data_IF_939263774577
#
_entry.id   IF_939263774577
#
_cell.length_a   1.000
_cell.length_b   1.000
_cell.length_c   1.000
_cell.angle_alpha   90.00
_cell.angle_beta   90.00
_cell.angle_gamma   90.00
#
_symmetry.space_group_name_H-M   'P 1'
#
loop_
_entity.id
_entity.type
_entity.pdbx_description
1 polymer ?
#
# COMPACT_ATOMS: atom_id res chain seq x y z
N UNK A 1 2.52 21.02 27.21
CA UNK A 1 3.31 20.42 28.92
C UNK A 1 4.82 20.66 28.41
N UNK A 2 5.60 21.50 28.94
CA UNK A 2 7.10 21.81 28.82
C UNK A 2 7.32 20.64 29.23
N UNK A 3 8.58 19.91 28.20
CA UNK A 3 9.24 18.76 28.30
C UNK A 3 10.84 19.25 28.72
N UNK A 4 10.95 18.50 30.11
CA UNK A 4 12.19 18.66 30.45
C UNK A 4 13.28 17.19 29.88
N UNK A 5 14.40 17.64 29.50
CA UNK A 5 15.49 16.90 28.87
C UNK A 5 15.86 16.11 29.81
N UNK A 6 15.89 14.60 29.89
CA UNK A 6 17.12 13.66 30.91
C UNK A 6 18.12 13.88 31.13
N UNK A 7 18.71 14.77 29.94
CA UNK A 7 20.12 15.56 30.09
C UNK A 7 19.97 16.54 31.19
N UNK A 8 19.47 17.54 30.78
CA UNK A 8 19.38 18.90 31.83
C UNK A 8 19.26 18.21 32.94
N UNK A 9 18.02 16.99 33.10
CA UNK A 9 17.87 16.75 34.64
C UNK A 9 18.90 16.11 35.36
N UNK A 10 19.41 15.18 34.68
CA UNK A 10 20.81 15.03 35.07
C UNK A 10 22.01 15.82 35.25
N UNK A 11 22.28 16.53 34.59
CA UNK A 11 22.67 17.98 35.41
C UNK A 11 22.30 18.59 36.59
N UNK A 12 21.15 19.17 36.47
CA UNK A 12 20.10 19.80 37.43
C UNK A 12 20.04 19.21 39.09
N UNK A 13 20.25 17.70 38.99
CA UNK A 13 20.18 16.57 39.65
C UNK A 13 21.72 17.14 40.90
N UNK A 14 22.41 18.01 40.67
CA UNK A 14 23.53 17.79 41.29
C UNK A 14 23.99 19.54 41.86
N UNK A 15 22.73 20.68 41.00
CA UNK A 15 22.76 22.04 41.81
C UNK A 15 22.53 22.37 43.43
N UNK A 16 22.96 22.70 44.42
CA UNK A 16 22.38 23.25 45.18
C UNK A 16 21.30 24.33 45.34
N UNK A 17 20.22 23.53 44.65
CA UNK A 17 18.48 24.72 44.38
C UNK A 17 17.66 23.69 44.86
N UNK A 18 16.16 24.28 45.22
CA UNK A 18 15.11 23.71 45.61
C UNK A 18 14.39 22.69 44.33
N UNK A 19 13.89 21.94 44.90
CA UNK A 19 13.70 20.96 43.78
C UNK A 19 12.23 22.00 42.77
N UNK A 20 12.15 22.80 43.11
CA UNK A 20 11.00 23.75 42.23
C UNK A 20 11.75 24.52 41.39
N UNK A 21 12.55 25.85 41.86
CA UNK A 21 13.68 25.89 41.03
C UNK A 21 14.46 25.33 40.00
N UNK A 22 14.83 23.88 40.79
CA UNK A 22 15.74 22.85 39.67
C UNK A 22 14.39 22.42 38.13
N UNK A 23 13.61 22.49 39.18
CA UNK A 23 11.99 22.34 37.48
C UNK A 23 12.23 23.20 36.39
N UNK A 24 11.98 24.60 37.48
CA UNK A 24 11.81 25.61 36.59
C UNK A 24 12.40 26.01 35.40
N UNK A 25 14.26 25.79 36.37
CA UNK A 25 14.75 26.05 35.23
C UNK A 25 15.36 25.11 34.25
N UNK A 26 15.13 23.66 34.66
CA UNK A 26 15.06 22.47 33.77
C UNK A 26 14.29 22.52 32.59
N UNK A 27 13.23 23.68 32.58
CA UNK A 27 12.33 23.75 31.57
C UNK A 27 12.73 24.68 30.70
N UNK A 28 13.49 26.25 31.53
CA UNK A 28 14.36 26.95 30.88
C UNK A 28 15.30 26.09 29.73
N UNK A 29 16.23 25.34 30.32
CA UNK A 29 17.30 25.08 29.59
C UNK A 29 16.75 24.20 28.25
N UNK A 30 15.86 23.20 28.68
CA UNK A 30 15.53 22.47 27.84
C UNK A 30 14.61 22.93 26.72
N UNK A 31 13.87 24.30 26.69
CA UNK A 31 13.93 25.22 25.47
C UNK A 31 14.37 25.88 25.35
N UNK A 32 15.18 26.42 26.22
CA UNK A 32 16.66 27.21 25.05
C UNK A 32 17.56 26.20 23.90
N UNK A 33 17.86 24.48 24.89
CA UNK A 33 18.42 23.82 24.15
C UNK A 33 17.35 23.33 22.42
N UNK A 34 16.16 23.54 22.62
CA UNK A 34 15.19 23.12 21.70
C UNK A 34 15.67 21.62 20.53
N UNK A 35 15.10 21.41 20.37
CA UNK A 35 15.20 20.75 19.13
C UNK A 35 16.14 21.26 18.15
N UNK A 36 17.24 20.62 17.23
CA UNK A 36 17.98 20.47 16.41
C UNK A 36 17.53 21.45 15.35
N UNK A 37 18.23 23.12 15.04
CA UNK A 37 17.27 23.67 14.05
C UNK A 37 16.74 23.10 12.56
N UNK A 38 17.17 22.09 12.03
CA UNK A 38 17.14 21.18 11.09
C UNK A 38 16.73 19.94 11.15
N UNK A 39 15.82 19.79 12.78
CA UNK A 39 15.54 18.18 12.85
C UNK A 39 14.05 18.48 12.25
N UNK A 40 13.67 17.91 10.95
CA UNK A 40 12.61 17.52 10.60
C UNK A 40 11.97 16.58 11.62
N UNK A 41 10.65 16.61 11.70
CA UNK A 41 9.46 15.72 12.33
C UNK A 41 9.88 13.77 11.78
N UNK A 42 10.02 13.89 10.49
CA UNK A 42 10.41 12.16 9.56
C UNK A 42 12.00 12.37 10.49
N UNK A 43 12.76 13.07 10.32
CA UNK A 43 13.51 12.28 10.90
C UNK A 43 14.12 12.31 12.43
N UNK A 44 13.22 13.09 12.76
CA UNK A 44 13.31 12.45 14.35
C UNK A 44 12.75 11.33 15.11
N UNK A 45 11.62 10.69 13.83
CA UNK A 45 11.22 9.69 14.18
C UNK A 45 12.14 8.26 13.82
N UNK A 46 13.53 8.61 13.53
CA UNK A 46 14.60 7.78 13.37
C UNK A 46 14.83 6.87 14.56
N UNK A 47 15.03 8.01 15.49
CA UNK A 47 15.12 7.79 17.21
C UNK A 47 14.06 6.80 17.64
N UNK A 48 12.52 6.73 16.72
CA UNK A 48 11.33 6.23 17.24
C UNK A 48 10.73 6.44 18.69
N UNK A 49 10.87 7.83 19.60
CA UNK A 49 10.37 8.48 20.05
C UNK A 49 9.45 9.12 19.76
N UNK A 50 8.39 8.95 20.50
CA UNK A 50 7.14 10.03 20.36
C UNK A 50 7.45 10.91 21.16
N UNK A 51 8.10 10.72 22.13
CA UNK A 51 8.23 12.12 23.19
C UNK A 51 9.17 13.27 22.54
N UNK A 52 10.13 12.77 21.85
CA UNK A 52 10.73 13.69 20.91
C UNK A 52 10.15 14.12 19.75
N UNK A 53 9.03 13.58 19.09
CA UNK A 53 8.24 14.28 18.46
C UNK A 53 7.21 15.40 18.93
N UNK A 54 6.67 14.92 20.15
CA UNK A 54 5.77 15.90 21.31
C UNK A 54 6.59 17.44 21.58
N UNK A 55 8.01 16.54 21.50
CA UNK A 55 8.75 17.84 22.17
C UNK A 55 8.50 18.66 20.84
N UNK A 56 9.02 18.79 19.55
CA UNK A 56 9.28 19.10 18.33
C UNK A 56 7.83 19.61 18.11
N UNK A 57 6.56 19.02 18.17
CA UNK A 57 5.38 19.85 18.44
C UNK A 57 4.88 20.83 19.28
N UNK A 58 5.35 20.53 20.20
CA UNK A 58 5.58 21.42 21.57
C UNK A 58 6.37 22.80 21.20
N UNK A 59 7.36 22.70 20.51
CA UNK A 59 8.10 24.20 20.34
C UNK A 59 7.72 24.83 19.16
N UNK A 60 6.63 24.13 18.55
CA UNK A 60 6.02 24.92 17.42
C UNK A 60 4.89 25.87 17.47
N UNK A 61 4.89 27.12 17.24
CA UNK A 61 4.07 27.86 16.78
C UNK A 61 2.20 27.55 16.15
N UNK A 62 1.67 27.97 16.02
CA UNK A 62 0.37 27.97 14.98
C UNK A 62 0.48 29.07 14.74
N UNK A 63 0.71 30.47 14.55
CA UNK A 63 0.61 31.32 13.79
C UNK A 63 1.93 32.27 13.47
N UNK A 64 1.78 32.73 12.48
CA UNK A 64 3.17 33.18 12.17
C UNK A 64 4.32 34.69 13.00
N UNK A 65 2.91 35.29 13.39
CA UNK A 65 3.11 36.31 14.41
C UNK A 65 3.71 35.93 15.95
N UNK A 66 3.12 34.45 16.00
CA UNK A 66 3.57 33.95 17.46
C UNK A 66 4.99 33.16 17.22
N UNK A 67 5.94 33.61 16.13
CA UNK A 67 7.21 32.87 15.61
C UNK A 67 8.49 33.15 16.36
N UNK A 68 8.91 32.29 17.28
CA UNK A 68 10.15 33.04 17.68
C UNK A 68 11.13 33.87 16.87
N UNK A 69 11.79 34.64 17.54
CA UNK A 69 12.99 35.83 16.37
C UNK A 69 14.15 34.24 16.16
N UNK A 70 14.15 33.83 15.52
CA UNK A 70 15.11 32.81 15.07
C UNK A 70 14.52 31.58 13.60
N UNK A 71 15.48 30.61 13.01
CA UNK A 71 15.06 30.01 11.88
C UNK A 71 15.20 28.38 12.59
N UNK A 72 14.06 27.66 12.56
CA UNK A 72 13.98 27.04 12.69
C UNK A 72 12.77 25.57 12.08
N UNK A 73 13.25 24.34 12.16
CA UNK A 73 12.23 23.62 11.28
C UNK A 73 10.73 23.67 12.23
N UNK A 74 11.04 23.55 13.69
CA UNK A 74 10.23 23.19 14.75
C UNK A 74 9.56 24.30 14.76
N UNK A 75 9.74 25.62 14.55
CA UNK A 75 9.14 27.04 14.80
C UNK A 75 7.79 27.18 13.78
N UNK A 76 8.56 26.86 12.41
CA UNK A 76 7.86 26.83 11.25
C UNK A 76 6.65 25.58 10.78
N UNK A 77 6.70 24.62 11.61
CA UNK A 77 5.98 23.22 11.39
C UNK A 77 4.31 23.31 11.34
N UNK A 78 3.76 24.30 12.44
CA UNK A 78 2.13 24.71 12.13
C UNK A 78 1.83 25.81 12.07
N UNK A 79 2.63 27.02 11.54
CA UNK A 79 2.59 28.07 11.02
C UNK A 79 3.14 28.56 9.86
N UNK A 80 3.80 27.20 8.92
CA UNK A 80 3.73 27.49 7.76
C UNK A 80 2.70 26.44 6.90
N UNK A 81 1.97 27.00 6.12
CA UNK A 81 0.93 25.92 5.47
C UNK A 81 1.51 24.82 5.00
N UNK A 82 2.40 25.08 3.70
CA UNK A 82 3.28 24.14 2.51
C UNK A 82 3.85 23.17 3.64
N UNK A 83 4.48 24.03 4.72
CA UNK A 83 5.88 22.82 5.51
C UNK A 83 4.68 21.77 6.16
N UNK A 84 3.60 22.30 6.56
CA UNK A 84 2.61 21.53 7.54
C UNK A 84 2.19 20.63 6.68
N UNK A 85 1.88 20.53 5.34
CA UNK A 85 1.22 19.35 4.81
C UNK A 85 2.25 18.59 4.16
N UNK A 86 3.33 19.23 3.83
CA UNK A 86 4.63 18.51 3.31
C UNK A 86 5.23 17.75 4.70
N UNK A 87 5.24 17.93 5.82
CA UNK A 87 5.68 17.18 6.89
C UNK A 87 5.21 16.02 6.78
N UNK A 88 3.21 16.31 7.32
CA UNK A 88 2.45 15.29 7.15
C UNK A 88 2.49 14.23 6.22
N UNK A 89 2.82 15.01 5.07
CA UNK A 89 2.66 13.88 3.33
C UNK A 89 4.50 12.80 3.78
N UNK A 90 5.54 13.61 4.33
CA UNK A 90 6.80 12.77 4.45
C UNK A 90 6.50 11.89 5.59
N UNK A 91 5.84 12.28 6.92
CA UNK A 91 5.91 10.88 8.01
C UNK A 91 4.50 9.94 7.81
N UNK A 92 3.65 10.18 7.16
CA UNK A 92 2.73 9.50 6.92
C UNK A 92 2.88 8.23 5.79
N UNK A 93 3.73 8.65 4.90
CA UNK A 93 4.61 7.59 3.88
C UNK A 93 5.66 6.82 4.93
N UNK A 94 6.31 7.19 5.68
CA UNK A 94 7.14 6.39 6.69
C UNK A 94 6.24 5.67 7.82
N UNK A 95 5.30 6.27 8.48
CA UNK A 95 4.27 5.41 8.97
C UNK A 95 3.69 3.66 8.31
N UNK A 96 3.24 3.99 6.93
CA UNK A 96 2.96 3.31 6.07
C UNK A 96 3.97 2.09 5.67
N UNK A 97 5.45 2.51 5.09
CA UNK A 97 6.00 1.42 4.49
C UNK A 97 6.68 0.39 6.14
N UNK A 98 6.35 1.16 7.35
CA UNK A 98 7.07 0.33 8.85
C UNK A 98 5.60 -0.04 8.91
N UNK A 99 3.92 0.05 9.08
CA UNK A 99 2.86 -0.67 9.74
C UNK A 99 3.32 0.15 10.83
N UNK A 100 3.25 1.54 11.26
CA UNK A 100 3.00 2.19 12.40
C UNK A 100 2.20 2.71 13.05
N UNK A 101 1.56 1.75 13.47
CA UNK A 101 -0.13 2.09 13.78
C UNK A 101 -0.25 3.17 14.69
N UNK A 102 0.85 3.13 15.70
CA UNK A 102 1.12 4.46 16.89
C UNK A 102 1.69 5.20 16.23
N UNK A 103 2.65 5.63 15.38
CA UNK A 103 3.16 6.95 14.44
C UNK A 103 1.67 7.81 13.71
N UNK A 104 0.99 6.25 13.38
CA UNK A 104 -0.18 6.70 12.47
C UNK A 104 -1.11 7.42 12.66
N UNK A 105 -1.53 7.22 15.04
CA UNK A 105 -2.56 7.49 15.23
C UNK A 105 -2.04 8.83 15.82
N UNK A 106 -0.68 9.11 16.29
CA UNK A 106 -0.03 10.19 16.79
C UNK A 106 -0.24 11.49 15.57
N UNK A 107 0.23 11.18 14.29
CA UNK A 107 0.16 11.92 13.33
C UNK A 107 -1.36 12.88 13.13
N UNK A 108 -2.40 11.53 13.50
CA UNK A 108 -3.90 11.83 12.93
C UNK A 108 -4.53 12.69 13.90
N UNK A 109 -3.96 12.59 15.33
CA UNK A 109 -4.35 13.65 16.35
C UNK A 109 -3.38 15.00 16.37
N UNK A 110 -2.58 15.15 15.87
CA UNK A 110 -1.84 16.21 15.71
C UNK A 110 -2.20 17.19 14.37
N UNK A 111 -2.22 16.41 13.65
CA UNK A 111 -2.70 16.95 11.93
C UNK A 111 -4.13 16.88 11.51
N UNK A 112 -4.20 17.74 11.66
CA UNK A 112 -6.08 18.16 10.62
C UNK A 112 -5.99 18.69 9.69
N UNK A 113 -6.81 18.96 8.86
CA UNK A 113 -7.03 19.37 7.93
C UNK A 113 -6.23 18.98 6.48
N UNK A 114 -5.99 18.13 6.77
CA UNK A 114 -4.64 16.98 5.91
C UNK A 114 -4.80 16.52 4.73
N UNK A 115 -4.56 15.84 3.65
CA UNK A 115 -4.96 15.10 2.80
C UNK A 115 -3.88 13.91 2.70
N UNK A 116 -4.07 12.71 2.83
CA UNK A 116 -3.63 11.27 2.86
C UNK A 116 -3.10 11.01 1.76
N UNK A 117 -1.79 11.17 1.25
CA UNK A 117 -1.45 10.72 -0.41
C UNK A 117 -1.60 9.51 -0.68
N UNK A 118 -2.28 9.00 -2.05
CA UNK A 118 -3.03 7.52 -2.38
C UNK A 118 -1.69 6.67 -1.71
N UNK A 119 -0.68 7.16 -2.12
CA UNK A 119 0.39 6.18 -1.80
C UNK A 119 0.65 5.16 -0.81
N UNK A 120 0.46 6.28 0.47
CA UNK A 120 0.45 5.64 1.96
C UNK A 120 -0.81 4.56 2.16
N UNK A 121 -1.81 4.42 0.94
CA UNK A 121 -2.62 3.31 1.21
C UNK A 121 -1.60 2.32 0.30
N UNK A 122 -1.94 2.94 -0.80
CA UNK A 122 -0.91 1.36 -1.82
C UNK A 122 0.55 1.04 -1.16
N UNK A 123 1.02 1.67 -0.32
CA UNK A 123 2.20 0.98 0.44
C UNK A 123 1.88 0.09 1.25
N UNK A 124 1.04 0.51 2.46
CA UNK A 124 0.41 -0.51 3.46
C UNK A 124 -0.51 -1.53 2.77
N UNK A 125 -1.12 -1.77 1.36
CA UNK A 125 -1.82 -2.37 0.75
C UNK A 125 -0.28 -3.34 0.39
N UNK A 126 0.34 -3.16 -0.54
CA UNK A 126 1.50 -3.15 -0.93
C UNK A 126 2.52 -4.93 0.29
N UNK A 127 2.02 -4.38 1.77
CA UNK A 127 2.77 -4.60 2.62
C UNK A 127 1.85 -5.27 3.49
N UNK A 128 0.64 -5.41 3.47
CA UNK A 128 -0.49 -6.46 3.90
C UNK A 128 -0.31 -5.60 5.35
N UNK A 129 -0.44 -4.19 5.73
CA UNK A 129 -0.36 -3.74 6.92
C UNK A 129 -2.28 -3.62 7.19
N UNK A 130 -2.65 -4.50 6.92
CA UNK A 130 -4.32 -4.58 7.44
C UNK A 130 -4.70 -3.39 8.50
N UNK A 131 -3.88 -3.91 9.73
CA UNK A 131 -4.21 -3.04 11.04
C UNK A 131 -4.42 -1.15 10.34
N UNK A 132 -2.97 -0.65 10.03
CA UNK A 132 -3.00 0.49 9.31
C UNK A 132 -3.92 0.87 8.32
N UNK A 133 -4.28 0.07 7.60
CA UNK A 133 -5.71 0.43 6.88
C UNK A 133 -7.07 0.61 7.14
N UNK A 134 -7.00 -0.29 7.87
CA UNK A 134 -8.39 0.03 8.76
C UNK A 134 -8.14 1.03 9.90
N UNK A 135 -7.32 1.90 10.27
CA UNK A 135 -6.96 2.78 11.13
C UNK A 135 -7.01 4.26 10.32
N UNK A 136 -6.57 4.07 8.82
CA UNK A 136 -6.94 5.08 8.32
C UNK A 136 -8.16 4.92 7.68
N UNK A 137 -8.88 3.66 7.52
CA UNK A 137 -10.96 4.08 7.05
C UNK A 137 -11.68 4.58 8.16
N UNK A 138 -11.32 3.94 9.49
CA UNK A 138 -12.19 4.71 10.33
C UNK A 138 -12.13 5.95 10.84
N UNK A 139 -10.49 6.56 10.35
CA UNK A 139 -10.02 8.52 10.78
C UNK A 139 -10.79 9.25 9.38
N UNK A 140 -10.95 8.37 8.37
CA UNK A 140 -10.88 9.09 6.84
C UNK A 140 -12.38 9.77 7.11
N UNK A 141 -12.05 11.02 7.35
CA UNK A 141 -13.40 12.05 7.03
C UNK A 141 -14.05 12.07 6.12
N UNK A 142 -13.93 11.34 5.03
CA UNK A 142 -14.76 11.79 3.67
C UNK A 142 -15.22 10.24 3.37
N UNK A 143 -15.14 9.19 4.71
CA UNK A 143 -15.24 7.62 4.25
C UNK A 143 -16.95 7.95 3.42
N UNK A 144 -17.87 8.57 4.23
CA UNK A 144 -19.15 8.01 3.52
C UNK A 144 -19.81 9.19 2.48
N UNK A 145 -18.86 10.11 2.15
CA UNK A 145 -19.23 11.10 1.32
C UNK A 145 -18.98 10.35 -0.02
N UNK A 146 -19.58 11.50 -0.69
CA UNK A 146 -19.27 11.22 -2.43
C UNK A 146 -17.97 11.00 -2.90
N UNK A 147 -17.62 10.19 -3.81
CA UNK A 147 -16.10 9.94 -4.36
C UNK A 147 -16.11 9.94 -5.81
N UNK A 148 -15.32 11.11 -5.99
CA UNK A 148 -15.46 11.38 -7.90
C UNK A 148 -13.61 9.98 -8.30
N UNK A 149 -14.16 9.83 -9.06
CA UNK A 149 -12.62 9.25 -10.40
C UNK A 149 -12.07 10.15 -10.43
N UNK A 150 -10.61 10.04 -10.33
CA UNK A 150 -9.55 10.49 -11.03
C UNK A 150 -8.61 10.00 -11.51
N UNK A 151 -7.94 9.43 -12.60
CA UNK A 151 -6.78 8.95 -12.84
C UNK A 151 -5.45 9.74 -12.89
N UNK A 152 -4.72 8.63 -12.25
CA UNK A 152 -3.39 8.89 -11.19
C UNK A 152 -2.32 8.80 -12.57
N UNK A 153 -1.63 9.53 -13.15
CA UNK A 153 -0.48 9.21 -13.57
C UNK A 153 0.39 8.17 -13.28
N UNK A 154 0.69 7.66 -13.74
CA UNK A 154 1.28 6.06 -13.85
C UNK A 154 2.59 5.40 -14.63
N UNK A 155 3.41 4.96 -14.40
CA UNK A 155 4.26 4.26 -14.73
C UNK A 155 4.15 2.91 -15.23
N UNK A 156 3.11 1.92 -14.68
CA UNK A 156 2.18 1.37 -14.96
C UNK A 156 1.85 1.05 -16.33
N UNK A 157 1.32 -0.08 -17.13
CA UNK A 157 0.77 0.23 -18.51
C UNK A 157 -0.46 0.28 -18.07
N UNK A 158 -0.85 -0.29 -16.74
CA UNK A 158 -2.36 0.30 -16.32
C UNK A 158 -2.74 1.49 -15.42
N UNK A 159 -3.37 2.39 -15.92
CA UNK A 159 -3.67 3.91 -15.37
C UNK A 159 -4.55 3.48 -13.72
N UNK A 160 -4.05 3.80 -13.18
CA UNK A 160 -5.39 3.49 -11.53
C UNK A 160 -5.77 4.53 -11.65
N UNK A 161 -6.99 4.54 -10.74
CA UNK A 161 -7.56 5.34 -10.54
C UNK A 161 -7.61 5.79 -8.64
N UNK A 162 -8.26 7.19 -8.29
CA UNK A 162 -8.36 7.47 -7.12
C UNK A 162 -9.59 7.70 -6.92
N UNK A 163 -10.15 7.85 -5.87
CA UNK A 163 -11.18 8.13 -5.50
C UNK A 163 -11.03 9.71 -4.85
N UNK A 164 -11.54 10.70 -4.92
CA UNK A 164 -11.51 11.97 -4.74
C UNK A 164 -12.82 12.51 -4.44
N UNK A 165 -12.81 12.82 -2.47
CA UNK A 165 -13.84 13.12 -2.20
C UNK A 165 -14.51 14.62 -2.23
N UNK A 166 -15.80 14.50 -2.35
CA UNK A 166 -16.29 15.95 -2.80
C UNK A 166 -17.43 16.01 -0.96
N UNK A 167 -16.55 16.96 -0.72
CA UNK A 167 -16.86 17.20 1.26
C UNK A 167 -16.71 19.03 1.24
N UNK A 168 -17.35 19.12 1.87
CA UNK A 168 -17.42 20.87 2.34
C UNK A 168 -15.98 21.33 3.18
N UNK A 169 -15.38 22.56 2.60
CA UNK A 169 -14.14 22.74 3.76
C UNK A 169 -14.35 22.74 4.47
N UNK A 170 -15.43 23.09 5.43
CA UNK A 170 -15.47 23.17 6.79
C UNK A 170 -15.58 21.82 7.78
N UNK A 171 -15.58 20.91 6.72
CA UNK A 171 -15.75 18.75 7.21
C UNK A 171 -14.32 18.95 7.34
N UNK A 172 -13.41 19.26 5.92
CA UNK A 172 -12.08 18.61 5.74
C UNK A 172 -11.00 19.27 7.06
N UNK A 173 -11.43 20.52 7.35
CA UNK A 173 -10.68 21.12 8.43
C UNK A 173 -10.98 20.46 9.63
N UNK A 174 -12.28 19.37 10.00
CA UNK A 174 -11.84 18.62 11.50
C UNK A 174 -11.36 17.49 11.50
N UNK A 175 -10.50 17.08 10.42
CA UNK A 175 -9.90 15.86 10.66
C UNK A 175 -9.21 15.62 9.00
N UNK A 176 -8.43 14.50 8.78
CA UNK A 176 -7.96 13.95 7.73
C UNK A 176 -8.73 13.36 6.17
N UNK A 177 -7.89 13.62 5.70
CA UNK A 177 -9.18 12.90 4.33
C UNK A 177 -8.26 11.89 3.72
N UNK A 178 -8.42 10.45 3.09
CA UNK A 178 -7.84 9.53 2.69
C UNK A 178 -8.37 9.37 1.48
N UNK A 179 -7.39 9.33 0.35
CA UNK A 179 -7.86 8.97 -0.79
C UNK A 179 -7.50 7.36 -1.12
N UNK A 180 -8.91 6.84 -1.32
CA UNK A 180 -8.57 5.31 -1.50
C UNK A 180 -8.50 5.20 -3.22
N UNK A 181 -7.70 3.97 -3.75
CA UNK A 181 -7.76 3.80 -5.32
C UNK A 181 -7.47 1.80 -5.60
N UNK A 182 -7.89 2.14 -6.92
CA UNK A 182 -7.84 0.70 -7.24
C UNK A 182 -6.46 0.03 -7.19
N UNK A 183 -5.50 1.00 -7.33
CA UNK A 183 -3.92 0.37 -7.21
C UNK A 183 -3.74 -0.21 -6.00
N UNK A 184 -4.04 -0.05 -4.99
CA UNK A 184 -4.42 -0.25 -3.37
C UNK A 184 -4.80 -2.10 -3.50
N UNK A 185 -5.75 -2.05 -4.43
CA UNK A 185 -6.24 -3.91 -4.48
C UNK A 185 -5.04 -4.36 -5.23
N UNK A 186 -4.90 -3.59 -6.39
CA UNK A 186 -3.56 -4.26 -7.32
C UNK A 186 -2.53 -4.86 -6.61
N UNK A 187 -1.99 -3.72 -5.32
CA UNK A 187 -0.59 -3.80 -4.95
C UNK A 187 -0.47 -5.26 -3.98
N UNK A 188 -1.70 -5.41 -3.15
CA UNK A 188 -2.12 -6.79 -2.39
C UNK A 188 -2.20 -7.78 -2.82
N UNK A 189 -2.49 -7.50 -4.10
CA UNK A 189 -2.68 -8.99 -4.98
C UNK A 189 -1.33 -9.59 -5.19
N UNK A 190 -0.71 -8.37 -6.49
CA UNK A 190 1.12 -8.64 -6.62
C UNK A 190 1.56 -8.89 -5.51
N UNK A 191 1.41 -8.63 -4.37
CA UNK A 191 2.20 -8.60 -2.91
C UNK A 191 1.60 -10.14 -2.09
N UNK A 192 0.76 -10.86 -2.98
CA UNK A 192 0.25 -12.05 -2.35
C UNK A 192 -0.38 -11.73 -0.61
N UNK A 193 -1.21 -10.55 -1.01
CA UNK A 193 -1.56 -10.64 0.41
C UNK A 193 -3.54 -10.02 0.24
N UNK A 194 -4.45 -11.91 -0.29
CA UNK A 194 -5.80 -11.50 -0.73
C UNK A 194 -6.32 -11.21 0.19
N UNK A 195 -6.17 -11.54 1.20
CA UNK A 195 -7.21 -11.15 2.27
C UNK A 195 -6.85 -9.56 2.87
N UNK A 196 -6.39 -8.45 2.35
CA UNK A 196 -6.20 -7.08 2.25
C UNK A 196 -7.03 -6.75 1.02
N UNK A 197 -6.77 -7.37 0.24
CA UNK A 197 -7.25 -6.94 -1.43
C UNK A 197 -8.49 -7.21 -1.21
N UNK A 198 -9.28 -8.31 -0.42
CA UNK A 198 -10.67 -8.23 0.07
C UNK A 198 -11.70 -7.51 0.78
N UNK A 199 -10.53 -7.38 1.57
CA UNK A 199 -11.60 -6.41 2.86
C UNK A 199 -11.28 -4.89 1.76
N UNK A 200 -10.12 -4.43 1.35
CA UNK A 200 -10.40 -3.46 0.76
C UNK A 200 -11.43 -3.15 -0.36
N UNK A 201 -11.46 -4.29 -1.05
CA UNK A 201 -12.95 -4.19 -2.10
C UNK A 201 -14.15 -3.86 -1.40
N UNK A 202 -14.19 -4.64 -0.24
CA UNK A 202 -15.14 -4.80 0.74
C UNK A 202 -15.79 -3.11 1.56
N UNK A 203 -14.61 -2.50 1.67
CA UNK A 203 -14.49 -1.70 2.55
C UNK A 203 -14.04 -0.21 2.41
N UNK A 204 -13.21 -0.38 0.95
CA UNK A 204 -13.16 0.77 1.03
C UNK A 204 -13.98 1.49 -0.13
N UNK A 205 -14.20 3.70 -0.02
CA UNK A 205 -15.14 4.32 -0.46
C UNK A 205 -14.69 4.03 -1.91
N UNK A 206 -14.07 3.76 -2.38
CA UNK A 206 -13.24 3.31 -4.26
C UNK A 206 -14.17 2.53 -5.03
N UNK A 207 -15.02 2.49 -5.89
CA UNK A 207 -15.68 1.88 -6.86
C UNK A 207 -14.77 1.32 -7.91
N UNK A 208 -14.49 0.09 -7.99
CA UNK A 208 -13.97 -0.54 -8.69
C UNK A 208 -14.57 -0.22 -10.38
N UNK A 209 -13.95 -0.32 -11.54
CA UNK A 209 -14.65 -0.30 -12.89
C UNK A 209 -14.84 -1.78 -13.34
N UNK A 210 -15.36 -2.00 -14.30
CA UNK A 210 -15.12 -3.26 -14.80
C UNK A 210 -13.84 -3.79 -15.29
N UNK A 211 -12.83 -3.04 -15.90
CA UNK A 211 -11.08 -2.89 -16.23
C UNK A 211 -10.78 -3.01 -14.87
N UNK A 212 -10.88 -2.60 -13.63
CA UNK A 212 -9.98 -2.72 -12.79
C UNK A 212 -10.29 -3.79 -11.90
N UNK A 213 -11.69 -4.03 -11.71
CA UNK A 213 -12.08 -5.80 -11.66
C UNK A 213 -11.67 -6.96 -12.28
N UNK A 214 -11.51 -6.89 -13.89
CA UNK A 214 -10.62 -7.65 -14.93
C UNK A 214 -9.53 -8.12 -14.36
N UNK A 215 -8.56 -6.97 -13.86
CA UNK A 215 -7.19 -6.54 -13.87
C UNK A 215 -7.06 -7.45 -12.92
N UNK A 216 -7.70 -7.26 -11.21
CA UNK A 216 -7.74 -7.74 -10.19
C UNK A 216 -7.91 -8.97 -10.07
N UNK A 217 -9.12 -9.46 -11.21
CA UNK A 217 -9.09 -11.21 -11.37
C UNK A 217 -7.96 -12.17 -11.84
N UNK A 218 -7.40 -11.26 -12.76
CA UNK A 218 -6.39 -11.81 -13.64
C UNK A 218 -5.18 -11.54 -12.65
N UNK A 219 -4.78 -11.28 -12.07
CA UNK A 219 -3.37 -11.11 -11.05
C UNK A 219 -3.80 -11.76 -9.87
N UNK A 220 -4.87 -12.31 -9.66
CA UNK A 220 -5.15 -12.94 -8.42
C UNK A 220 -4.93 -14.78 -9.19
N UNK A 221 -5.22 -15.23 -10.54
CA UNK A 221 -4.98 -16.10 -10.87
C UNK A 221 -3.65 -16.63 -10.99
N UNK A 222 -3.07 -15.51 -11.46
CA UNK A 222 -1.20 -15.67 -12.10
C UNK A 222 -0.79 -15.49 -10.73
N UNK A 223 -1.19 -15.29 -9.69
CA UNK A 223 -0.28 -15.56 -8.15
C UNK A 223 -1.22 -16.86 -7.34
N UNK A 224 -2.15 -17.33 -7.87
CA UNK A 224 -2.51 -18.72 -7.68
C UNK A 224 -3.87 -18.51 -6.49
N UNK A 225 -4.60 -17.35 -6.00
CA UNK A 225 -5.11 -16.65 -5.33
C UNK A 225 -6.98 -17.20 -5.79
N UNK A 226 -6.96 -18.54 -6.32
CA UNK A 226 -8.73 -18.65 -6.92
C UNK A 226 -9.70 -18.39 -5.75
N UNK A 227 -9.74 -18.28 -4.48
CA UNK A 227 -10.86 -17.53 -3.60
C UNK A 227 -11.19 -16.32 -3.67
N UNK A 228 -10.00 -15.56 -3.62
CA UNK A 228 -9.78 -14.31 -4.24
C UNK A 228 -10.75 -13.94 -5.88
N UNK A 229 -10.13 -14.68 -6.35
CA UNK A 229 -10.75 -14.74 -8.00
C UNK A 229 -11.72 -14.78 -8.27
N UNK A 230 -12.05 -16.06 -7.39
CA UNK A 230 -13.49 -16.46 -7.72
C UNK A 230 -14.71 -15.26 -6.88
N UNK A 231 -14.38 -14.62 -5.48
CA UNK A 231 -14.69 -14.35 -5.13
C UNK A 231 -14.94 -12.00 -6.15
N UNK A 232 -13.90 -11.99 -6.44
CA UNK A 232 -14.13 -10.71 -7.29
C UNK A 232 -14.78 -10.98 -9.02
N UNK A 233 -15.83 -12.46 -9.26
CA UNK A 233 -15.96 -12.95 -10.40
C UNK A 233 -17.46 -12.10 -10.11
N UNK A 234 -17.43 -11.13 -11.81
CA UNK A 234 -18.51 -11.04 -12.10
C UNK A 234 -19.97 -11.91 -11.97
N UNK A 235 -21.50 -11.72 -11.83
CA UNK A 235 -22.38 -12.34 -12.00
C UNK A 235 -22.44 -13.67 -13.42
N UNK A 236 -22.65 -14.24 -13.52
CA UNK A 236 -23.06 -15.31 -14.92
C UNK A 236 -21.42 -15.31 -15.83
N UNK A 237 -20.37 -15.02 -14.84
CA UNK A 237 -18.75 -15.27 -15.63
C UNK A 237 -18.32 -16.03 -14.98
N UNK A 238 -17.15 -16.74 -15.70
CA UNK A 238 -16.43 -17.49 -15.30
C UNK A 238 -15.38 -17.68 -15.05
N UNK A 239 -14.04 -18.27 -14.35
CA UNK A 239 -12.82 -17.98 -14.15
C UNK A 239 -11.98 -17.85 -15.60
N UNK A 240 -12.46 -18.73 -16.37
CA UNK A 240 -11.20 -19.37 -17.69
C UNK A 240 -11.67 -17.73 -18.92
N UNK A 241 -12.63 -17.12 -18.26
CA UNK A 241 -12.97 -15.92 -19.25
C UNK A 241 -11.98 -14.96 -19.07
N UNK A 242 -11.09 -14.77 -18.37
CA UNK A 242 -10.30 -14.32 -17.00
C UNK A 242 -9.26 -15.06 -17.57
N UNK A 243 -8.74 -15.71 -18.08
CA UNK A 243 -7.16 -16.62 -18.24
C UNK A 243 -6.73 -16.10 -19.77
N UNK A 244 -5.81 -14.88 -19.47
CA UNK A 244 -5.21 -14.35 -20.67
C UNK A 244 -3.96 -15.02 -21.26
N UNK A 245 -2.91 -14.89 -20.36
CA UNK A 245 -1.50 -14.74 -20.82
C UNK A 245 -0.81 -16.06 -19.98
N UNK A 246 -1.46 -15.90 -18.86
CA UNK A 246 -0.49 -16.66 -17.69
C UNK A 246 -1.02 -16.83 -16.66
N UNK A 247 -1.45 -18.04 -15.48
CA UNK A 247 -2.37 -18.69 -14.16
C UNK A 247 -1.20 -19.26 -13.82
N UNK A 248 -1.38 -19.29 -12.76
CA UNK A 248 -0.77 -20.30 -11.42
C UNK A 248 -1.04 -21.70 -11.68
N UNK A 249 0.06 -22.54 -11.69
CA UNK A 249 -0.03 -24.33 -11.85
C UNK A 249 -1.50 -24.44 -11.29
N UNK A 250 -1.74 -24.15 -9.53
CA UNK A 250 -2.81 -24.81 -9.18
C UNK A 250 -4.40 -24.51 -10.20
N UNK A 251 -3.92 -23.13 -10.59
CA UNK A 251 -5.34 -22.65 -10.80
C UNK A 251 -5.37 -23.53 -12.50
N UNK A 252 -4.12 -23.79 -13.11
CA UNK A 252 -4.30 -24.82 -14.37
C UNK A 252 -4.91 -25.96 -13.88
N UNK A 253 -4.56 -26.66 -13.00
CA UNK A 253 -4.68 -28.29 -12.30
C UNK A 253 -6.39 -27.89 -11.87
N UNK A 254 -7.00 -27.19 -11.40
CA UNK A 254 -8.13 -26.54 -10.96
C UNK A 254 -9.21 -26.42 -12.38
N UNK A 255 -8.62 -25.88 -13.65
CA UNK A 255 -9.36 -25.58 -14.39
C UNK A 255 -9.63 -26.88 -15.30
N UNK A 256 -8.01 -27.90 -15.05
CA UNK A 256 -7.96 -28.71 -16.04
C UNK A 256 -9.18 -29.94 -15.34
N UNK A 257 -9.60 -30.13 -13.69
CA UNK A 257 -10.35 -30.89 -13.19
C UNK A 257 -11.60 -30.89 -13.42
N UNK A 258 -12.23 -29.36 -13.63
CA UNK A 258 -13.17 -28.72 -13.67
C UNK A 258 -13.90 -29.10 -15.20
N UNK A 259 -12.52 -29.06 -16.42
CA UNK A 259 -13.12 -28.76 -18.00
C UNK A 259 -13.05 -28.24 -18.36
N UNK A 260 -12.81 -26.98 -17.93
CA UNK A 260 -12.69 -25.21 -18.40
C UNK A 260 -11.66 -24.97 -19.40
N UNK A 261 -10.90 -26.13 -19.11
CA UNK A 261 -9.11 -25.55 -19.70
C UNK A 261 -9.58 -25.66 -21.45
N UNK A 262 -10.30 -26.35 -22.03
CA UNK A 262 -10.93 -26.26 -23.04
C UNK A 262 -10.95 -25.18 -24.06
N UNK A 263 -11.67 -23.91 -23.53
CA UNK A 263 -11.39 -22.87 -23.72
C UNK A 263 -10.37 -22.25 -23.92
N UNK A 264 -8.94 -22.40 -22.69
CA UNK A 264 -7.95 -21.81 -23.04
C UNK A 264 -6.81 -22.82 -22.87
N UNK A 265 -6.99 -23.63 -23.70
CA UNK A 265 -6.28 -24.58 -23.58
C UNK A 265 -4.43 -24.25 -23.77
N UNK A 266 -4.36 -22.97 -24.63
CA UNK A 266 -2.33 -23.01 -24.38
C UNK A 266 -1.97 -22.54 -23.32
N UNK A 267 -3.18 -21.30 -22.33
CA UNK A 267 -2.75 -20.73 -21.22
C UNK A 267 -2.71 -21.77 -20.26
N UNK A 268 -3.39 -23.26 -19.83
CA UNK A 268 -3.35 -24.55 -19.11
C UNK A 268 -2.24 -25.18 -19.55
N UNK A 269 -1.39 -25.46 -20.71
CA UNK A 269 -0.29 -26.35 -21.24
C UNK A 269 0.56 -25.25 -20.70
N UNK A 270 0.50 -23.89 -20.63
CA UNK A 270 1.87 -23.11 -20.72
C UNK A 270 2.07 -23.28 -19.04
N UNK A 271 0.97 -23.47 -17.91
CA UNK A 271 1.23 -23.42 -16.85
C UNK A 271 1.71 -24.99 -16.15
N UNK A 272 1.39 -25.71 -16.97
CA UNK A 272 1.27 -27.33 -16.63
C UNK A 272 2.98 -27.76 -17.04
N UNK A 273 4.01 -26.62 -17.67
CA UNK A 273 5.27 -26.66 -18.25
C UNK A 273 5.82 -26.65 -17.10
N UNK A 274 5.44 -25.35 -16.15
CA UNK A 274 6.09 -25.08 -15.22
C UNK A 274 5.95 -25.89 -13.81
N UNK A 275 5.15 -27.19 -13.82
CA UNK A 275 5.41 -28.28 -13.16
C UNK A 275 5.52 -29.26 -13.29
N UNK A 276 5.90 -29.82 -14.80
CA UNK A 276 6.21 -30.80 -14.71
C UNK A 276 5.10 -31.99 -15.27
N UNK A 277 4.03 -31.72 -15.24
CA UNK A 277 2.57 -32.13 -15.85
C UNK A 277 2.67 -33.05 -16.89
N UNK A 278 3.59 -33.62 -17.39
CA UNK A 278 3.53 -34.33 -18.50
C UNK A 278 2.23 -35.00 -19.01
N UNK A 279 2.12 -36.06 -17.96
CA UNK A 279 0.62 -36.68 -18.66
C UNK A 279 -0.24 -35.83 -19.00
N UNK A 280 -0.83 -34.73 -18.79
CA UNK A 280 -1.77 -33.61 -18.83
C UNK A 280 -1.59 -33.45 -19.78
N UNK A 281 -0.41 -32.25 -20.20
CA UNK A 281 0.03 -32.01 -21.41
C UNK A 281 -0.17 -32.73 -22.68
N UNK A 282 0.07 -33.90 -22.48
CA UNK A 282 -0.12 -35.33 -23.50
C UNK A 282 -1.54 -34.97 -23.37
N UNK A 283 -2.61 -35.12 -22.86
CA UNK A 283 -4.26 -35.36 -22.89
C UNK A 283 -4.71 -34.36 -23.76
N UNK A 284 -4.12 -33.02 -23.40
CA UNK A 284 -4.42 -31.48 -24.25
C UNK A 284 -3.73 -31.99 -25.39
N UNK A 285 -2.52 -32.01 -25.85
CA UNK A 285 -1.85 -32.60 -27.02
C UNK A 285 -2.73 -33.37 -28.40
N UNK A 286 -2.87 -34.78 -27.48
CA UNK A 286 -4.36 -35.70 -28.52
C UNK A 286 -5.28 -35.22 -28.41
N UNK A 287 -5.74 -34.58 -27.85
CA UNK A 287 -7.37 -33.39 -27.73
C UNK A 287 -7.47 -32.30 -29.10
N UNK A 288 -6.21 -31.89 -29.00
CA UNK A 288 -6.39 -30.81 -30.21
C UNK A 288 -5.07 -31.08 -31.26
N UNK A 289 -5.15 -32.28 -31.53
CA UNK A 289 -4.47 -33.22 -32.08
C UNK A 289 -5.36 -32.76 -33.91
N UNK A 290 -4.51 -32.25 -34.89
CA UNK A 290 -3.77 -31.39 -35.44
C UNK A 290 -3.90 -30.21 -34.50
N UNK A 291 -2.50 -29.46 -34.25
CA UNK A 291 -2.43 -28.29 -33.65
C UNK A 291 -3.52 -27.39 -33.94
N UNK A 292 -3.95 -26.22 -32.72
CA UNK A 292 -4.40 -24.91 -33.26
C UNK A 292 -3.47 -24.22 -34.12
N UNK A 293 -3.95 -23.58 -35.14
CA UNK A 293 -3.24 -22.39 -35.86
C UNK A 293 -3.48 -21.13 -35.16
N UNK A 294 -3.22 -20.57 -33.64
CA UNK A 294 -3.28 -19.51 -32.92
C UNK A 294 -1.95 -19.25 -32.55
N UNK A 295 -1.70 -17.89 -32.47
CA UNK A 295 -0.23 -16.90 -31.98
C UNK A 295 -0.26 -17.33 -30.46
N UNK A 296 -0.96 -17.86 -29.63
CA UNK A 296 -1.20 -18.34 -28.52
C UNK A 296 -0.42 -19.36 -27.87
N UNK A 297 -0.81 -20.18 -28.87
CA UNK A 297 -0.63 -22.12 -28.79
C UNK A 297 0.52 -21.99 -29.53
N UNK A 298 1.31 -20.89 -30.41
CA UNK A 298 2.17 -20.71 -30.76
C UNK A 298 3.50 -20.52 -29.66
N UNK A 299 2.87 -19.56 -29.40
CA UNK A 299 4.12 -18.91 -28.31
C UNK A 299 4.42 -19.88 -26.63
N UNK A 300 2.84 -20.82 -26.50
CA UNK A 300 3.11 -21.77 -25.67
C UNK A 300 3.70 -22.69 -25.81
N UNK A 301 3.88 -23.22 -26.71
CA UNK A 301 4.59 -24.05 -27.58
C UNK A 301 6.46 -23.38 -27.43
N UNK A 302 6.54 -22.55 -28.22
CA UNK A 302 7.85 -22.12 -27.71
C UNK A 302 8.61 -22.07 -26.40
N UNK A 303 7.84 -21.27 -25.47
CA UNK A 303 7.94 -21.49 -24.19
C UNK A 303 8.29 -22.54 -23.62
N UNK A 304 7.26 -23.51 -23.91
CA UNK A 304 7.78 -25.07 -23.55
C UNK A 304 9.18 -25.89 -24.11
N UNK A 305 9.30 -25.46 -25.15
CA UNK A 305 11.02 -25.99 -25.89
C UNK A 305 11.84 -25.45 -24.91
N UNK A 306 11.56 -24.31 -24.90
CA UNK A 306 12.84 -23.51 -23.96
C UNK A 306 12.87 -23.69 -22.93
N UNK A 307 12.33 -24.07 -21.63
CA UNK A 307 11.67 -24.76 -20.67
C UNK A 307 12.47 -26.04 -20.89
N UNK A 308 11.68 -26.59 -21.17
CA UNK A 308 12.57 -28.36 -21.40
C UNK A 308 14.12 -28.26 -21.56
N UNK A 309 14.42 -27.55 -22.47
CA UNK A 309 15.80 -27.75 -23.20
C UNK A 309 17.09 -27.07 -21.81
N UNK A 310 16.12 -26.04 -20.70
CA UNK A 310 16.96 -25.31 -20.04
C UNK A 310 16.79 -26.51 -18.55
N UNK A 311 16.13 -27.73 -18.77
CA UNK A 311 15.74 -28.23 -17.75
C UNK A 311 16.73 -29.75 -17.67
N UNK A 312 17.60 -29.67 -18.35
CA UNK A 312 18.59 -30.70 -19.01
C UNK A 312 17.55 -32.17 -19.60
N UNK A 313 15.90 -31.85 -19.69
CA UNK A 313 14.93 -33.16 -20.29
C UNK A 313 14.45 -33.01 -21.61
N UNK A 314 15.22 -33.36 -22.16
CA UNK A 314 15.41 -33.79 -23.36
C UNK A 314 15.60 -35.42 -23.42
N UNK A 315 14.46 -36.66 -23.55
CA UNK A 315 13.34 -36.70 -25.10
C UNK A 315 11.92 -37.22 -24.77
N UNK A 316 11.15 -36.17 -24.87
CA UNK A 316 9.72 -36.79 -25.03
C UNK A 316 8.54 -36.15 -25.60
N UNK A 317 9.28 -34.87 -26.48
CA UNK A 317 8.42 -33.81 -26.74
C UNK A 317 8.68 -33.52 -28.40
N UNK A 318 10.12 -33.81 -28.86
CA UNK A 318 10.79 -33.62 -29.90
C UNK A 318 10.11 -34.42 -31.45
N UNK A 319 9.11 -35.54 -30.95
CA UNK A 319 8.92 -36.51 -32.15
C UNK A 319 7.65 -36.33 -32.40
N UNK A 320 7.29 -34.84 -33.18
CA UNK A 320 6.65 -34.81 -34.55
C UNK A 320 7.12 -33.21 -34.87
#
# INVERSE_FOLDING_TARGET
MALQLTSVEVVLRGQPLDSTSLHHLGLLVSSFLGPPPNLSLTYAYSFKSIELLDWIWSCSCVSSASRATGWTLANYLRSEPQYYQWQFWKITQVAADLGDVKLMQWIFAHFKGCVVPVKVVEKAAEHGHFELLHFLLENDVARYHRHRRQAVESLREIIPYESIPEIPLKTRKKGNVVPWGGASILMAIENKHPNVARWLYENAPHELDDEEVQNAIQLALVNGSVELAQFLLPPNRRLVDYTFEEIHADVAMMLFHNGDWVQSPAVVFRALVTVDHLDLMKQIERRFSPSPLSSTWSRAWYFAIKKLASVATIPSLVGY
#
